data_IF_958788969306
#
_entry.id   IF_958788969306
#
_cell.length_a   1.000
_cell.length_b   1.000
_cell.length_c   1.000
_cell.angle_alpha   90.00
_cell.angle_beta   90.00
_cell.angle_gamma   90.00
#
_symmetry.space_group_name_H-M   'P 1'
#
loop_
_entity.id
_entity.type
_entity.pdbx_description
1 polymer ?
#
# COMPACT_ATOMS: atom_id res chain seq x y z
N UNK A 1 13.28 -10.31 -10.08
CA UNK A 1 13.53 -9.17 -10.03
C UNK A 1 11.82 -8.29 -9.32
N UNK A 2 12.19 -7.75 -8.88
CA UNK A 2 11.25 -6.82 -8.56
C UNK A 2 11.28 -5.57 -9.68
N UNK A 3 9.87 -5.49 -9.99
CA UNK A 3 8.87 -4.26 -10.82
C UNK A 3 8.47 -3.74 -10.19
N UNK A 4 8.85 -2.33 -9.89
CA UNK A 4 8.53 -0.81 -9.47
C UNK A 4 7.56 -0.07 -10.61
N UNK A 5 5.88 0.40 -10.52
CA UNK A 5 5.48 1.14 -11.43
C UNK A 5 6.23 2.34 -11.47
N UNK A 6 6.30 2.97 -12.41
CA UNK A 6 6.13 4.63 -12.19
C UNK A 6 7.33 5.38 -12.10
N UNK A 7 6.92 5.08 -10.47
CA UNK A 7 7.97 5.98 -9.15
C UNK A 7 8.41 4.77 -8.12
N UNK A 8 9.79 4.69 -7.58
CA UNK A 8 10.14 4.43 -6.54
C UNK A 8 10.48 5.69 -5.17
N UNK A 9 9.95 6.76 -5.76
CA UNK A 9 10.26 8.11 -4.75
C UNK A 9 8.94 8.60 -4.31
N UNK A 10 7.64 8.06 -4.85
CA UNK A 10 7.05 8.58 -4.26
C UNK A 10 6.16 7.94 -2.91
N UNK A 11 5.35 8.82 -1.81
CA UNK A 11 5.15 8.29 -0.72
C UNK A 11 3.74 7.34 -1.52
N UNK A 12 3.54 6.42 -0.43
CA UNK A 12 2.08 5.13 -0.25
C UNK A 12 1.76 5.04 0.73
N UNK A 13 0.52 5.07 0.74
CA UNK A 13 -0.01 4.08 1.54
C UNK A 13 -0.83 3.06 1.26
N UNK A 14 -0.23 2.18 2.14
CA UNK A 14 -0.39 0.70 1.63
C UNK A 14 -1.36 -0.09 3.13
N UNK A 15 -2.21 -0.36 3.18
CA UNK A 15 -3.15 -1.22 4.29
C UNK A 15 -2.74 -2.67 4.40
N UNK A 16 -2.13 -2.60 5.67
CA UNK A 16 -1.44 -4.35 6.53
C UNK A 16 -3.30 -4.86 6.30
N UNK A 17 -2.98 -5.93 5.45
CA UNK A 17 -4.87 -6.82 5.26
C UNK A 17 -5.29 -7.28 6.14
N UNK A 18 -4.86 -7.77 6.71
CA UNK A 18 -5.43 -7.63 8.40
C UNK A 18 -5.66 -6.95 9.31
N UNK A 19 -5.37 -5.33 9.29
CA UNK A 19 -6.25 -4.39 9.72
C UNK A 19 -6.60 -4.32 9.08
N UNK A 20 -7.16 -4.00 7.62
CA UNK A 20 -8.37 -3.71 6.86
C UNK A 20 -9.32 -4.94 7.18
N UNK A 21 -9.20 -6.11 7.10
CA UNK A 21 -10.62 -6.50 7.98
C UNK A 21 -10.55 -6.61 9.34
N UNK A 22 -9.90 -5.94 10.13
CA UNK A 22 -10.57 -5.71 11.37
C UNK A 22 -11.42 -4.54 10.75
N UNK A 23 -10.85 -3.50 10.86
CA UNK A 23 -10.84 -2.40 10.74
C UNK A 23 -12.37 -2.21 10.04
N UNK A 24 -12.51 -2.88 8.59
CA UNK A 24 -14.18 -3.27 8.21
C UNK A 24 -15.21 -3.75 9.02
N UNK A 25 -14.56 -4.81 9.70
CA UNK A 25 -15.89 -5.68 10.26
C UNK A 25 -16.03 -4.79 11.76
N UNK A 26 -14.93 -3.95 12.30
CA UNK A 26 -15.45 -3.05 13.16
C UNK A 26 -16.63 -1.83 12.80
N UNK A 27 -16.08 -1.62 11.60
CA UNK A 27 -17.12 -0.18 11.04
C UNK A 27 -18.44 -1.18 10.53
N UNK A 28 -18.48 -2.37 10.42
CA UNK A 28 -19.70 -3.19 9.96
C UNK A 28 -20.42 -3.54 11.21
N UNK A 29 -20.00 -3.35 12.30
CA UNK A 29 -20.69 -3.82 13.79
C UNK A 29 -21.22 -2.46 14.49
N UNK A 30 -20.70 -1.40 13.82
CA UNK A 30 -21.00 -0.26 14.76
C UNK A 30 -21.77 0.53 14.23
N UNK A 31 -23.08 0.79 14.90
CA UNK A 31 -24.50 1.50 14.53
C UNK A 31 -24.18 2.77 13.66
N UNK A 32 -23.38 3.71 14.64
CA UNK A 32 -22.93 5.32 13.98
C UNK A 32 -22.36 5.08 12.51
N UNK A 33 -21.75 4.15 12.11
CA UNK A 33 -21.17 4.19 11.42
C UNK A 33 -21.90 3.92 9.78
N UNK A 34 -22.85 3.46 10.02
CA UNK A 34 -23.84 3.25 8.64
C UNK A 34 -24.19 4.34 7.85
N UNK A 35 -24.05 4.18 6.59
CA UNK A 35 -24.45 5.55 5.66
C UNK A 35 -23.50 6.70 5.63
N UNK A 36 -22.22 6.03 5.72
CA UNK A 36 -21.14 7.15 6.27
C UNK A 36 -19.63 6.52 5.29
N UNK A 37 -19.08 6.74 4.58
CA UNK A 37 -17.48 6.94 3.90
C UNK A 37 -16.32 6.94 4.84
N UNK A 38 -16.15 5.94 4.90
CA UNK A 38 -14.66 5.49 5.60
C UNK A 38 -13.47 4.91 5.10
N UNK A 39 -12.40 5.94 4.94
CA UNK A 39 -10.98 4.98 5.04
C UNK A 39 -10.36 4.18 5.79
N UNK A 40 -10.36 3.54 5.72
CA UNK A 40 -9.60 2.56 6.61
C UNK A 40 -8.04 2.89 7.36
N UNK A 41 -7.68 2.86 8.39
CA UNK A 41 -6.58 2.93 9.18
C UNK A 41 -5.14 2.59 8.45
N UNK A 42 -4.51 3.18 8.62
CA UNK A 42 -2.74 2.96 8.36
C UNK A 42 -1.86 3.73 8.66
N UNK A 43 -0.85 3.02 8.81
CA UNK A 43 0.72 3.62 9.81
C UNK A 43 1.15 5.32 9.03
N UNK A 44 1.14 6.46 9.72
CA UNK A 44 1.59 7.74 9.65
C UNK A 44 2.78 7.52 8.72
N UNK A 45 3.35 6.81 8.93
CA UNK A 45 4.77 6.68 8.55
C UNK A 45 4.83 6.17 7.18
N UNK A 46 4.21 6.72 6.27
CA UNK A 46 4.26 6.65 4.35
C UNK A 46 5.61 6.50 4.23
N UNK A 47 5.60 5.15 3.43
CA UNK A 47 7.10 5.43 2.90
C UNK A 47 7.14 4.90 1.40
N UNK A 48 7.90 4.79 0.86
CA UNK A 48 8.44 4.92 -0.68
C UNK A 48 8.69 3.76 -1.04
N UNK A 49 8.24 3.42 -2.02
CA UNK A 49 8.74 1.73 -2.38
C UNK A 49 9.81 1.36 -2.58
N UNK A 50 10.95 2.60 -2.64
CA UNK A 50 12.59 2.42 -2.63
C UNK A 50 12.58 2.07 -0.64
N UNK A 51 12.13 2.48 -0.38
CA UNK A 51 12.27 2.67 1.28
C UNK A 51 11.43 1.17 1.67
N UNK A 52 10.88 0.65 1.34
CA UNK A 52 9.62 -0.34 1.59
C UNK A 52 11.25 -1.72 1.24
N UNK A 53 11.08 -1.57 -0.42
CA UNK A 53 12.58 -3.00 -0.55
C UNK A 53 13.60 -2.56 -0.04
N UNK A 54 14.28 -1.21 0.45
CA UNK A 54 15.13 -1.45 1.52
C UNK A 54 14.99 -1.92 2.85
N UNK A 55 14.03 -1.86 3.20
CA UNK A 55 13.47 -2.26 4.57
C UNK A 55 13.59 -4.01 4.56
N UNK A 56 12.58 -3.87 3.43
CA UNK A 56 12.55 -5.98 3.29
C UNK A 56 13.89 -6.48 3.03
N UNK A 57 14.94 -5.58 1.97
CA UNK A 57 16.45 -6.62 1.92
C UNK A 57 17.01 -5.97 3.71
N UNK A 58 16.64 -5.27 4.61
CA UNK A 58 17.69 -5.41 5.76
C UNK A 58 16.87 -6.86 6.51
N UNK A 59 15.46 -6.92 6.05
CA UNK A 59 14.49 -8.08 6.89
C UNK A 59 14.85 -9.65 5.97
N UNK A 60 15.14 -9.42 4.95
CA UNK A 60 15.54 -10.51 4.37
C UNK A 60 16.60 -11.18 4.34
N UNK A 61 18.04 -10.09 4.96
CA UNK A 61 19.66 -10.27 5.06
C UNK A 61 19.94 -10.77 3.69
N UNK A 62 19.84 -9.82 2.20
CA UNK A 62 20.12 -10.38 1.37
C UNK A 62 19.59 -8.52 0.30
N UNK A 63 20.52 -8.46 -0.63
CA UNK A 63 19.82 -7.25 -1.71
C UNK A 63 18.75 -7.96 -2.59
N UNK A 64 17.84 -7.28 -2.57
CA UNK A 64 16.42 -7.30 -3.46
C UNK A 64 16.78 -5.99 -4.71
N UNK A 65 17.25 -7.04 -5.60
CA UNK A 65 17.38 -6.17 -6.58
C UNK A 65 16.24 -5.78 -7.62
N UNK A 66 15.71 -4.25 -8.19
CA UNK A 66 14.42 -3.91 -8.28
C UNK A 66 14.66 -3.05 -9.35
N UNK A 67 13.46 -2.65 -10.20
CA UNK A 67 13.39 -1.67 -11.25
C UNK A 67 12.58 -0.89 -11.40
N UNK A 68 12.54 0.45 -11.79
CA UNK A 68 11.00 1.13 -12.15
C UNK A 68 10.64 0.96 -13.34
N UNK A 69 9.63 0.82 -13.79
CA UNK A 69 9.11 0.72 -14.92
C UNK A 69 8.38 1.96 -15.33
N UNK A 70 9.02 2.58 -16.12
CA UNK A 70 8.20 3.88 -16.86
C UNK A 70 7.09 3.85 -17.15
N UNK A 71 6.74 5.09 -17.52
CA UNK A 71 5.09 5.00 -17.97
C UNK A 71 5.05 5.22 -19.48
N UNK A 72 6.36 5.06 -19.98
CA UNK A 72 6.19 4.75 -21.65
C UNK A 72 6.09 2.65 -21.76
N UNK A 73 7.13 2.45 -21.04
CA UNK A 73 7.40 1.04 -20.99
C UNK A 73 6.04 0.03 -20.66
N UNK A 74 5.00 0.79 -19.65
CA UNK A 74 3.97 -0.19 -19.24
C UNK A 74 2.94 0.33 -20.36
N UNK A 75 2.94 1.80 -21.31
CA UNK A 75 1.84 1.89 -22.40
C UNK A 75 2.02 1.34 -23.55
N UNK A 76 3.75 0.98 -23.98
CA UNK A 76 3.91 0.29 -25.04
C UNK A 76 3.33 -1.63 -24.71
N UNK A 77 4.01 -1.74 -23.40
CA UNK A 77 3.51 -3.21 -22.79
C UNK A 77 1.84 -3.77 -23.15
N UNK A 78 1.27 -2.34 -22.57
CA UNK A 78 -0.03 -2.80 -22.60
C UNK A 78 -0.76 -3.17 -24.24
N UNK A 79 -0.45 -2.98 -25.09
CA UNK A 79 -0.74 -2.97 -26.42
C UNK A 79 -0.43 -4.52 -26.71
N UNK A 80 0.25 -5.61 -25.83
CA UNK A 80 0.41 -7.25 -26.06
C UNK A 80 0.21 -7.58 -24.87
N UNK A 81 -0.45 -7.41 -23.73
CA UNK A 81 -0.91 -7.61 -22.69
C UNK A 81 -2.34 -6.85 -22.07
N UNK A 82 -3.63 -7.79 -22.29
CA UNK A 82 -5.12 -7.28 -21.75
C UNK A 82 -4.86 -6.57 -20.53
N UNK A 83 -3.80 -7.65 -19.79
CA UNK A 83 -3.86 -7.42 -18.23
C UNK A 83 -2.67 -5.65 -17.82
N UNK A 84 -1.85 -5.40 -18.22
CA UNK A 84 -1.29 -4.20 -18.49
C UNK A 84 -2.11 -3.14 -19.08
N UNK A 85 -3.30 -3.25 -20.01
CA UNK A 85 -3.79 -2.80 -20.18
C UNK A 85 -5.42 -2.30 -19.13
N UNK A 86 -5.55 -3.06 -18.68
CA UNK A 86 -6.28 -2.99 -17.04
C UNK A 86 -5.59 -2.57 -16.22
N UNK A 87 -4.37 -2.55 -15.61
CA UNK A 87 -3.81 -1.48 -15.09
C UNK A 87 -3.14 -0.38 -15.26
N UNK A 88 -3.64 0.36 -16.61
CA UNK A 88 -3.37 1.85 -16.88
C UNK A 88 -4.12 2.03 -16.43
N UNK A 89 -5.14 2.36 -15.89
CA UNK A 89 -6.02 3.26 -15.13
C UNK A 89 -5.54 3.88 -13.59
N UNK A 90 -4.99 2.99 -13.25
CA UNK A 90 -4.47 2.63 -11.55
C UNK A 90 -3.00 3.45 -12.37
N UNK A 91 -1.95 3.50 -13.14
CA UNK A 91 -0.70 3.86 -13.39
C UNK A 91 -0.01 5.61 -12.94
N UNK A 92 -1.52 6.18 -13.34
CA UNK A 92 -1.32 7.59 -13.13
C UNK A 92 -0.93 8.40 -11.51
N UNK A 93 -1.66 7.29 -10.53
CA UNK A 93 -1.57 7.24 -9.13
C UNK A 93 -0.39 6.91 -8.73
N UNK A 94 0.87 6.10 -9.17
CA UNK A 94 1.92 5.53 -9.34
C UNK A 94 2.92 6.91 -9.16
N UNK A 95 2.47 8.06 -10.14
CA UNK A 95 3.59 8.97 -10.45
C UNK A 95 3.30 9.99 -9.49
N UNK A 96 2.80 9.83 -7.83
CA UNK A 96 2.58 11.03 -7.57
C UNK A 96 2.68 10.39 -6.11
N UNK A 97 2.42 11.19 -5.23
CA UNK A 97 2.36 10.89 -3.43
C UNK A 97 0.65 10.19 -3.61
N UNK A 98 0.50 9.43 -3.35
CA UNK A 98 -0.58 8.33 -2.70
C UNK A 98 -0.67 8.57 -1.91
N UNK A 99 -1.12 9.42 -0.59
CA UNK A 99 -1.28 9.71 1.06
C UNK A 99 -2.77 9.94 0.85
N UNK A 100 -3.82 8.80 1.28
CA UNK A 100 -5.07 8.92 2.11
C UNK A 100 -4.66 9.35 3.81
N UNK A 101 -6.24 10.31 3.95
CA UNK A 101 -6.67 10.40 5.23
C UNK A 101 -7.53 9.65 5.91
N UNK A 102 -6.91 9.18 6.91
CA UNK A 102 -8.12 8.30 7.96
C UNK A 102 -8.21 8.53 9.31
N UNK A 103 -7.99 9.91 9.55
CA UNK A 103 -8.29 11.14 10.55
C UNK A 103 -9.57 10.47 11.36
N UNK A 104 -10.65 10.38 10.30
CA UNK A 104 -12.07 10.55 10.57
C UNK A 104 -11.99 8.33 11.48
N UNK A 105 -11.72 7.66 10.81
CA UNK A 105 -11.23 6.29 11.48
C UNK A 105 -10.75 6.23 13.08
N UNK A 106 -9.77 7.05 12.75
CA UNK A 106 -8.66 7.07 13.96
C UNK A 106 -9.48 7.63 15.14
N UNK A 107 -9.97 9.11 14.61
CA UNK A 107 -10.63 9.49 16.09
C UNK A 107 -11.66 8.96 16.78
N UNK A 108 -12.28 8.08 15.36
CA UNK A 108 -13.76 7.17 16.13
C UNK A 108 -13.12 6.11 16.83
N UNK A 109 -12.07 5.54 16.19
CA UNK A 109 -11.65 4.81 16.75
C UNK A 109 -10.01 4.13 17.68
N UNK A 110 -10.14 5.28 18.54
CA UNK A 110 -8.59 5.85 19.18
C UNK A 110 -7.75 4.39 20.03
N UNK A 111 -8.59 3.14 20.38
CA UNK A 111 -7.75 1.92 20.38
C UNK A 111 -7.47 1.22 19.56
N UNK A 112 -8.11 1.08 18.37
CA UNK A 112 -7.45 0.47 16.91
C UNK A 112 -6.13 0.30 16.87
N UNK A 113 -5.32 -0.86 17.32
CA UNK A 113 -4.00 -0.50 16.80
C UNK A 113 -3.27 -1.40 15.21
N UNK A 114 -2.49 -0.14 14.91
CA UNK A 114 -2.29 -0.17 13.47
C UNK A 114 -1.21 -0.89 13.55
N UNK A 115 -0.50 -2.03 12.32
CA UNK A 115 0.30 -2.39 12.49
C UNK A 115 1.23 -1.54 11.37
N UNK A 116 2.11 -1.30 11.61
CA UNK A 116 3.49 -0.70 11.16
C UNK A 116 4.29 -1.44 9.38
N UNK A 117 4.25 0.00 8.93
CA UNK A 117 5.28 -0.93 7.67
C UNK A 117 6.16 -1.64 7.81
N UNK A 118 6.88 -1.47 9.12
CA UNK A 118 8.20 -2.45 9.46
C UNK A 118 7.83 -3.79 10.33
N UNK A 119 6.22 -3.77 11.04
CA UNK A 119 6.04 -4.99 11.31
C UNK A 119 5.29 -6.08 10.26
N UNK A 120 4.04 -4.91 9.04
CA UNK A 120 3.93 -6.01 8.31
C UNK A 120 5.07 -6.19 7.45
N UNK A 121 5.99 -5.92 6.77
CA UNK A 121 7.16 -6.55 6.27
C UNK A 121 7.34 -7.15 6.64
N UNK A 122 7.80 -7.48 7.76
CA UNK A 122 8.74 -8.18 9.05
C UNK A 122 7.92 -9.42 8.82
N UNK A 123 6.61 -9.58 9.30
CA UNK A 123 5.58 -11.05 9.37
C UNK A 123 5.52 -11.62 7.50
N UNK A 124 5.73 -10.60 6.70
CA UNK A 124 5.48 -11.42 5.34
C UNK A 124 6.65 -11.40 5.13
N UNK A 125 7.73 -11.42 5.73
CA UNK A 125 9.11 -12.18 5.14
C UNK A 125 9.34 -13.20 5.71
N UNK A 126 8.76 -13.18 7.13
CA UNK A 126 9.35 -14.75 8.15
C UNK A 126 8.11 -15.27 8.08
N UNK A 127 7.37 -14.96 7.05
CA UNK A 127 6.31 -16.25 6.87
C UNK A 127 4.67 -16.45 7.66
N UNK A 128 4.23 -15.38 8.33
CA UNK A 128 3.02 -15.23 9.10
C UNK A 128 3.54 -15.78 10.37
#
# INVERSE_FOLDING_TARGET
>A
MIRVPVSDKTLRTLIWTPDAGRATAMIGNTFDCYQQTWHLPCDDNRLTYKQIIEYAAVVHGSRLPYSVMSKFILKVGALFSNQLKEVQELLPRYGYDNIFDSAKFKDRFPEFQVTTYQEGVTALIRGF
#
